data_IF_988963566411
#
_entry.id   IF_988963566411
#
_cell.length_a   1.000
_cell.length_b   1.000
_cell.length_c   1.000
_cell.angle_alpha   90.00
_cell.angle_beta   90.00
_cell.angle_gamma   90.00
#
_symmetry.space_group_name_H-M   'P 1'
#
loop_
_entity.id
_entity.type
_entity.pdbx_description
1 polymer ?
#
# COMPACT_ATOMS: atom_id res chain seq x y z
N UNK A 1 -9.54 -12.72 -23.86
CA UNK A 1 -8.66 -13.33 -22.68
C UNK A 1 -8.77 -12.94 -21.76
N UNK A 2 -8.53 -13.81 -20.57
CA UNK A 2 -8.38 -13.55 -19.23
C UNK A 2 -6.94 -13.16 -18.92
N UNK A 3 -6.75 -11.74 -18.49
CA UNK A 3 -5.55 -11.41 -18.22
C UNK A 3 -4.83 -12.13 -16.79
N UNK A 4 -4.65 -12.87 -16.49
CA UNK A 4 -3.93 -13.71 -15.02
C UNK A 4 -3.17 -12.58 -14.37
N UNK A 5 -3.70 -12.08 -12.74
CA UNK A 5 -2.82 -11.40 -12.49
C UNK A 5 -1.28 -12.27 -11.90
N UNK A 6 0.27 -11.84 -12.33
CA UNK A 6 1.09 -12.33 -11.59
C UNK A 6 1.92 -10.87 -10.33
N UNK A 7 1.74 -9.63 -10.95
CA UNK A 7 2.68 -9.05 -10.52
C UNK A 7 1.14 -7.83 -9.67
N UNK A 8 1.93 -7.35 -8.69
CA UNK A 8 1.07 -6.51 -7.09
C UNK A 8 1.76 -5.14 -7.51
N UNK A 9 1.61 -3.97 -8.15
CA UNK A 9 1.72 -2.89 -8.27
C UNK A 9 1.24 -2.07 -6.88
N UNK A 10 2.03 -1.72 -5.87
CA UNK A 10 2.08 -0.86 -5.24
C UNK A 10 2.63 0.20 -4.65
N UNK A 11 2.04 1.29 -4.11
CA UNK A 11 2.57 2.63 -4.04
C UNK A 11 2.10 3.37 -2.17
N UNK A 12 3.09 3.56 -1.02
CA UNK A 12 2.81 3.92 -0.15
C UNK A 12 2.78 5.40 0.11
N UNK A 13 2.17 6.11 1.06
CA UNK A 13 2.64 7.32 1.52
C UNK A 13 3.00 6.94 2.61
N UNK A 14 3.74 7.63 3.28
CA UNK A 14 3.71 7.70 4.54
C UNK A 14 4.35 8.69 5.84
N UNK A 15 4.14 8.58 7.06
CA UNK A 15 4.31 9.75 7.28
C UNK A 15 6.63 10.00 7.83
N UNK A 16 6.98 9.80 7.39
CA UNK A 16 8.68 9.30 7.28
C UNK A 16 9.02 7.98 7.09
N UNK A 17 9.90 8.39 6.88
CA UNK A 17 10.85 6.38 6.26
C UNK A 17 11.81 5.67 8.05
N UNK A 18 11.28 6.37 8.82
CA UNK A 18 11.67 5.20 10.10
C UNK A 18 10.30 4.13 10.13
N UNK A 19 10.38 2.82 10.01
CA UNK A 19 9.27 1.79 10.04
C UNK A 19 9.15 1.46 11.44
N UNK A 20 10.30 1.78 12.15
CA UNK A 20 9.83 2.09 13.59
C UNK A 20 9.02 2.82 14.20
N UNK A 21 8.60 4.46 13.76
CA UNK A 21 7.99 5.22 14.75
C UNK A 21 6.92 5.53 12.89
N UNK A 22 7.22 6.09 11.81
CA UNK A 22 6.27 6.23 11.20
C UNK A 22 4.83 4.98 10.62
N UNK A 23 4.06 5.93 10.22
CA UNK A 23 3.18 5.15 10.08
C UNK A 23 2.58 5.32 8.25
N UNK A 24 2.55 3.80 7.72
CA UNK A 24 1.20 4.44 6.47
C UNK A 24 -0.08 5.04 6.68
N UNK A 25 0.31 6.31 5.40
CA UNK A 25 -1.54 7.13 5.64
C UNK A 25 -1.48 6.66 4.19
N UNK A 26 -1.57 6.35 3.15
CA UNK A 26 -2.04 6.30 2.39
C UNK A 26 -1.60 4.78 1.11
N UNK A 27 -2.31 3.72 0.25
CA UNK A 27 -1.73 2.61 -0.17
C UNK A 27 -2.74 3.04 -1.08
N UNK A 28 -1.69 2.94 -2.56
CA UNK A 28 -2.69 2.46 -3.82
C UNK A 28 -1.97 1.25 -4.66
N UNK A 29 -2.59 0.22 -5.22
CA UNK A 29 -2.25 -0.84 -5.35
C UNK A 29 -3.30 -1.10 -6.72
N UNK A 30 -2.41 -1.91 -8.01
CA UNK A 30 -2.89 -2.48 -9.31
C UNK A 30 -2.44 -3.78 -9.51
N UNK A 31 -2.92 -4.64 -9.89
CA UNK A 31 -2.84 -5.83 -10.89
C UNK A 31 -2.79 -5.51 -12.02
N UNK A 32 -0.99 -6.50 -12.96
CA UNK A 32 -1.07 -6.79 -13.86
C UNK A 32 -0.42 -7.96 -14.51
N UNK A 33 -0.63 -8.44 -15.31
CA UNK A 33 0.68 -9.54 -15.77
C UNK A 33 1.70 -9.10 -16.11
N UNK A 34 2.61 -10.32 -16.71
CA UNK A 34 3.86 -9.91 -16.86
C UNK A 34 4.30 -8.97 -17.73
N UNK A 35 3.29 -9.05 -19.18
CA UNK A 35 3.39 -7.86 -20.14
C UNK A 35 2.96 -6.77 -19.73
N UNK A 36 3.13 -6.28 -17.92
CA UNK A 36 2.64 -4.87 -17.71
C UNK A 36 0.71 -4.69 -18.31
N UNK A 37 0.10 -5.46 -18.58
CA UNK A 37 -1.36 -5.15 -19.01
C UNK A 37 -2.14 -5.23 -17.62
N UNK A 38 -2.72 -4.26 -17.44
CA UNK A 38 -3.57 -3.75 -16.51
C UNK A 38 -4.79 -5.04 -16.61
N UNK A 39 -5.11 -5.41 -14.77
CA UNK A 39 -6.30 -6.45 -14.75
C UNK A 39 -7.24 -5.08 -14.63
N UNK A 40 -8.34 -5.21 -15.69
CA UNK A 40 -9.31 -4.45 -15.48
C UNK A 40 -10.22 -4.31 -14.28
N UNK A 41 -10.55 -3.10 -13.42
CA UNK A 41 -10.97 -2.96 -12.49
C UNK A 41 -10.11 -3.45 -10.75
N UNK A 42 -8.75 -3.34 -11.09
CA UNK A 42 -7.83 -4.33 -10.41
C UNK A 42 -7.37 -3.22 -9.23
N UNK A 43 -7.80 -1.68 -9.18
CA UNK A 43 -7.43 -0.48 -9.02
C UNK A 43 -7.86 -0.77 -7.53
N UNK A 44 -6.85 -0.52 -6.56
CA UNK A 44 -7.62 -0.37 -5.29
C UNK A 44 -6.71 0.87 -4.78
N UNK A 45 -7.21 1.34 -3.96
CA UNK A 45 -6.78 2.56 -3.10
C UNK A 45 -7.65 2.89 -1.95
N UNK A 46 -6.49 3.53 -0.62
CA UNK A 46 -7.49 3.67 0.47
C UNK A 46 -6.26 4.99 1.09
N UNK A 47 -6.95 5.71 1.82
CA UNK A 47 -6.25 6.94 2.91
C UNK A 47 -6.76 6.04 4.24
N UNK A 48 -5.58 5.91 5.28
CA UNK A 48 -6.11 5.73 6.48
C UNK A 48 -6.07 6.39 7.60
N UNK A 49 -6.72 6.24 8.53
CA UNK A 49 -6.45 7.56 9.63
C UNK A 49 -5.33 6.98 10.75
N UNK A 50 -4.87 8.50 10.72
CA UNK A 50 -3.55 8.47 12.02
C UNK A 50 -3.65 9.47 12.95
N UNK A 51 -2.81 9.22 13.90
CA UNK A 51 -3.27 10.09 14.86
C UNK A 51 -2.49 11.63 15.10
N UNK A 52 -3.29 12.75 15.16
CA UNK A 52 -2.40 13.76 15.14
C UNK A 52 -0.95 14.30 15.94
N UNK A 53 -0.91 12.94 17.18
CA UNK A 53 0.49 13.37 17.41
C UNK A 53 1.39 12.46 16.92
N UNK A 54 0.81 11.66 15.75
CA UNK A 54 1.71 11.07 14.96
C UNK A 54 1.93 12.15 13.58
N UNK A 55 1.11 12.38 12.97
CA UNK A 55 1.28 13.85 12.32
C UNK A 55 2.14 14.83 12.21
N UNK A 56 1.86 15.26 13.96
CA UNK A 56 2.68 16.39 14.14
C UNK A 56 3.96 16.61 14.13
N UNK A 57 4.58 15.16 14.35
CA UNK A 57 5.62 14.27 14.38
C UNK A 57 6.30 14.17 12.97
N UNK A 58 5.77 14.27 11.87
CA UNK A 58 6.77 14.61 10.47
C UNK A 58 7.62 15.36 10.54
N UNK A 59 8.31 14.93 9.73
CA UNK A 59 9.93 16.29 9.38
C UNK A 59 8.85 17.48 8.51
N UNK A 60 9.78 18.32 7.76
CA UNK A 60 9.22 19.42 7.71
C UNK A 60 8.94 19.09 5.80
N UNK A 61 9.95 18.42 5.38
CA UNK A 61 9.39 17.39 4.12
C UNK A 61 8.04 17.24 3.90
N UNK A 62 7.79 16.03 4.74
CA UNK A 62 6.30 15.29 4.76
C UNK A 62 5.24 16.32 4.97
N UNK A 63 5.56 17.15 6.10
CA UNK A 63 4.39 18.33 6.38
C UNK A 63 4.33 19.16 5.36
N UNK A 64 4.98 19.28 4.56
CA UNK A 64 4.99 20.82 3.18
C UNK A 64 4.24 19.45 2.17
N UNK A 65 4.98 18.13 1.94
CA UNK A 65 4.35 17.73 0.39
C UNK A 65 2.82 17.12 1.18
N UNK A 66 2.74 16.20 2.28
CA UNK A 66 1.26 16.18 2.29
C UNK A 66 0.32 16.64 2.79
N UNK A 67 0.56 18.06 3.25
CA UNK A 67 -0.13 19.11 3.05
C UNK A 67 -0.38 19.91 1.96
N UNK A 68 0.30 20.02 1.22
CA UNK A 68 0.22 20.60 -0.26
C UNK A 68 -0.47 19.75 -1.29
N UNK A 69 -0.65 18.45 -1.02
CA UNK A 69 -1.50 17.32 -1.80
C UNK A 69 -2.75 17.51 -0.96
N UNK A 70 -3.21 17.97 -0.15
CA UNK A 70 -4.20 17.45 0.99
C UNK A 70 -4.71 16.42 1.44
N UNK A 71 -3.45 15.21 1.43
CA UNK A 71 -3.32 13.98 2.17
C UNK A 71 -3.28 14.26 3.85
N UNK A 72 -2.95 15.21 4.12
CA UNK A 72 -2.56 15.30 5.84
C UNK A 72 -4.45 15.80 6.26
N UNK A 73 -5.15 15.98 5.34
CA UNK A 73 -6.52 16.30 5.89
C UNK A 73 -7.34 15.30 5.53
N UNK A 74 -7.46 14.69 4.43
CA UNK A 74 -7.77 13.40 3.94
C UNK A 74 -7.51 12.34 5.25
N UNK A 75 -6.41 12.12 5.87
CA UNK A 75 -5.85 11.53 6.71
C UNK A 75 -6.40 11.61 7.82
N UNK A 76 -6.55 12.65 8.45
CA UNK A 76 -7.48 13.28 9.23
C UNK A 76 -8.92 12.96 9.94
N UNK A 77 -9.28 12.77 8.65
CA UNK A 77 -10.98 12.76 8.16
C UNK A 77 -11.31 10.88 7.82
N UNK A 78 -10.35 10.55 7.55
CA UNK A 78 -10.21 8.98 7.40
C UNK A 78 -11.18 8.23 8.39
N UNK A 79 -12.17 7.32 7.92
CA UNK A 79 -11.75 5.89 9.45
C UNK A 79 -11.46 4.75 8.67
N UNK A 80 -10.46 4.64 8.10
CA UNK A 80 -10.25 3.25 7.85
C UNK A 80 -8.51 3.47 8.73
N UNK A 81 -8.46 2.36 9.24
CA UNK A 81 -7.93 1.16 10.04
C UNK A 81 -6.97 0.46 9.39
N UNK A 82 -5.70 0.65 9.78
CA UNK A 82 -4.30 -0.06 9.22
C UNK A 82 -4.75 -1.90 8.95
N UNK A 83 -5.53 -2.34 9.81
CA UNK A 83 -5.96 -3.59 9.79
C UNK A 83 -7.26 -3.65 8.91
N UNK A 84 -8.23 -3.11 8.94
CA UNK A 84 -9.18 -3.15 8.04
C UNK A 84 -8.58 -2.80 6.31
N UNK A 85 -7.84 -2.28 6.22
CA UNK A 85 -7.14 -1.48 4.88
C UNK A 85 -6.45 -2.68 4.17
N UNK A 86 -5.90 -3.65 5.36
CA UNK A 86 -5.31 -4.94 5.15
C UNK A 86 -6.03 -5.93 4.61
N UNK A 87 -7.15 -6.31 5.39
CA UNK A 87 -8.48 -6.94 5.37
C UNK A 87 -9.01 -6.77 3.98
N UNK A 88 -9.12 -5.66 3.73
CA UNK A 88 -10.04 -5.10 2.04
C UNK A 88 -8.96 -5.30 1.32
N UNK A 89 -7.81 -5.43 1.11
CA UNK A 89 -6.72 -5.36 -0.04
C UNK A 89 -6.43 -6.66 -0.39
N UNK A 90 -6.96 -7.95 0.79
CA UNK A 90 -6.56 -9.35 1.06
C UNK A 90 -7.53 -9.72 0.01
N UNK A 91 -9.22 -9.12 0.56
CA UNK A 91 -10.49 -9.40 -0.18
C UNK A 91 -10.26 -9.52 -1.88
N UNK A 92 -9.86 -7.91 -1.94
CA UNK A 92 -10.06 -7.46 -3.41
C UNK A 92 -9.06 -8.58 -3.90
N UNK A 93 -7.44 -8.65 -3.89
CA UNK A 93 -6.92 -9.46 -4.46
C UNK A 93 -7.63 -11.34 -4.52
N UNK A 94 -8.35 -11.83 -3.73
CA UNK A 94 -8.72 -13.05 -3.61
C UNK A 94 -9.69 -13.22 -4.45
N UNK A 95 -10.41 -11.82 -4.43
CA UNK A 95 -11.69 -12.00 -5.70
C UNK A 95 -11.32 -12.01 -6.99
N UNK A 96 -9.87 -11.57 -7.28
CA UNK A 96 -9.04 -11.83 -9.06
C UNK A 96 -8.90 -13.02 -8.76
N UNK A 97 -9.05 -14.11 -8.01
CA UNK A 97 -8.51 -15.12 -8.10
C UNK A 97 -6.86 -15.62 -7.79
N UNK A 98 -6.48 -14.22 -6.82
CA UNK A 98 -4.61 -14.65 -6.32
C UNK A 98 -4.86 -15.66 -5.64
N UNK A 99 -4.04 -15.66 -5.45
CA UNK A 99 -3.42 -17.33 -4.68
C UNK A 99 -2.44 -16.40 -3.84
N UNK A 100 -2.19 -17.24 -2.43
CA UNK A 100 -0.98 -16.99 -1.74
C UNK A 100 -0.04 -17.39 -2.37
N UNK A 101 1.14 -16.83 -2.14
CA UNK A 101 2.63 -16.91 -2.60
C UNK A 101 2.59 -17.34 -4.25
N UNK A 102 1.19 -16.63 -4.95
CA UNK A 102 1.48 -16.24 -6.52
C UNK A 102 1.85 -14.75 -6.89
N UNK A 103 1.99 -13.49 -6.03
CA UNK A 103 1.98 -12.26 -6.76
C UNK A 103 3.32 -12.07 -5.95
N UNK A 104 3.98 -11.17 -7.44
CA UNK A 104 5.22 -10.67 -6.83
C UNK A 104 5.30 -9.06 -6.24
N UNK A 105 5.37 -8.55 -5.22
CA UNK A 105 5.27 -7.09 -5.43
C UNK A 105 5.86 -6.26 -6.19
N UNK A 106 5.78 -5.37 -6.70
CA UNK A 106 6.31 -4.36 -7.66
C UNK A 106 6.10 -3.39 -7.50
N UNK A 107 7.07 -1.85 -8.04
CA UNK A 107 7.15 -0.61 -7.92
C UNK A 107 8.36 -0.35 -7.82
N UNK A 108 8.23 1.16 -7.56
CA UNK A 108 9.55 1.67 -7.82
C UNK A 108 10.23 1.83 -6.20
N UNK A 109 11.49 1.39 -6.41
CA UNK A 109 12.24 1.74 -4.79
C UNK A 109 11.12 0.78 -3.88
N UNK A 110 10.46 -0.58 -4.07
CA UNK A 110 9.48 -1.22 -3.35
C UNK A 110 10.10 -1.61 -2.06
N UNK A 111 11.32 -1.36 -2.06
CA UNK A 111 11.96 -2.08 -0.64
C UNK A 111 11.88 -1.65 0.71
N UNK A 112 11.31 0.01 -0.31
CA UNK A 112 10.74 1.09 1.23
C UNK A 112 9.92 0.40 1.58
N UNK A 113 8.52 0.18 0.75
CA UNK A 113 7.28 -0.09 1.13
C UNK A 113 7.39 -1.22 1.54
N UNK A 114 7.89 -2.27 0.78
CA UNK A 114 8.22 -3.08 1.58
C UNK A 114 8.13 -3.79 3.07
N UNK A 115 8.85 -2.99 3.44
CA UNK A 115 9.73 -2.76 4.89
C UNK A 115 8.22 -2.56 5.84
N UNK A 116 7.66 -1.61 5.54
CA UNK A 116 6.46 -0.95 5.99
C UNK A 116 5.21 -2.08 5.93
N UNK A 117 5.11 -2.57 4.62
CA UNK A 117 4.37 -3.35 4.93
C UNK A 117 4.54 -4.61 5.88
N UNK A 118 5.81 -4.78 5.74
CA UNK A 118 6.06 -6.10 6.55
C UNK A 118 5.35 -5.79 8.43
N UNK A 119 6.14 -4.93 8.67
CA UNK A 119 6.00 -4.77 10.15
C UNK A 119 4.11 -4.04 10.01
N UNK A 120 3.57 -3.27 9.28
CA UNK A 120 2.48 -2.82 9.40
C UNK A 120 0.97 -3.77 8.54
N UNK A 121 1.06 -3.96 7.60
CA UNK A 121 0.48 -5.18 7.00
C UNK A 121 1.16 -6.85 7.01
N UNK A 122 1.54 -7.23 8.11
CA UNK A 122 2.25 -8.91 7.80
C UNK A 122 0.94 -9.83 7.30
N UNK A 123 -0.06 -9.51 7.08
CA UNK A 123 -0.86 -11.07 6.41
C UNK A 123 -0.96 -10.59 4.90
N UNK A 124 -0.77 -9.22 4.65
CA UNK A 124 -0.91 -8.84 3.02
C UNK A 124 0.63 -9.32 3.17
N UNK A 125 1.90 -8.92 3.38
CA UNK A 125 3.31 -9.12 3.31
C UNK A 125 2.98 -10.85 3.08
N UNK A 126 2.43 -11.96 4.02
CA UNK A 126 2.80 -13.24 3.66
C UNK A 126 1.92 -13.71 2.58
N UNK A 127 0.99 -12.92 2.30
CA UNK A 127 0.19 -13.45 1.38
C UNK A 127 0.91 -13.26 -0.22
N UNK A 128 1.94 -12.47 -0.32
CA UNK A 128 2.92 -12.09 -1.27
C UNK A 128 3.82 -13.38 -1.81
N UNK A 129 4.70 -13.32 -2.59
CA UNK A 129 5.92 -14.04 -3.29
C UNK A 129 7.09 -12.85 -2.47
N UNK A 130 7.96 -13.95 -2.40
CA UNK A 130 9.33 -13.33 -1.46
C UNK A 130 10.00 -12.40 -2.77
N UNK A 131 9.97 -12.85 -3.50
CA UNK A 131 10.90 -11.77 -4.63
C UNK A 131 10.18 -10.49 -5.25
N UNK A 132 10.62 -9.18 -5.63
CA UNK A 132 10.34 -8.12 -5.81
C UNK A 132 10.68 -7.65 -7.10
N UNK A 133 9.71 -7.00 -8.09
CA UNK A 133 10.33 -6.23 -9.25
C UNK A 133 10.39 -4.73 -9.15
N UNK A 134 11.06 -4.39 -9.35
CA UNK A 134 11.65 -2.67 -9.87
C UNK A 134 11.58 -2.33 -10.95
#
# INVERSE_FOLDING_TARGET
MVVKPQLLWVDLEMTGLNVLHDRIIEVAALLTDYALTPVPNSSFHRIMHCEESILSGMDEWCTRTHGNSGLTESVKNSKYTIEGVQEEILAHLKSFGCQERTLLLSGNSIHADRMFLTLQMPALTSFLYHYLIQ
#
